data_IF_636515888130
#
_entry.id   IF_636515888130
#
_cell.length_a   1.000
_cell.length_b   1.000
_cell.length_c   1.000
_cell.angle_alpha   90.00
_cell.angle_beta   90.00
_cell.angle_gamma   90.00
#
_symmetry.space_group_name_H-M   'P 1'
#
loop_
_entity.id
_entity.type
_entity.pdbx_description
1 polymer ?
#
# COMPACT_ATOMS: atom_id res chain seq x y z
N UNK A 1 38.27 -18.30 35.24
CA UNK A 1 38.83 -19.38 34.23
C UNK A 1 38.81 -20.65 35.98
N UNK A 2 37.79 -21.57 35.06
CA UNK A 2 37.96 -22.43 36.65
C UNK A 2 39.25 -22.79 36.93
N UNK A 3 39.75 -22.37 38.31
CA UNK A 3 40.77 -22.47 39.44
C UNK A 3 41.35 -23.93 39.57
N UNK A 4 39.85 -25.00 39.29
CA UNK A 4 39.99 -26.01 39.60
C UNK A 4 41.00 -27.27 38.28
N UNK A 5 40.30 -26.59 37.41
CA UNK A 5 41.44 -27.35 36.17
C UNK A 5 42.59 -26.80 35.94
N UNK A 6 42.85 -25.67 36.65
CA UNK A 6 44.57 -24.87 36.52
C UNK A 6 45.16 -25.81 37.21
N UNK A 7 44.86 -25.84 38.85
CA UNK A 7 45.33 -26.89 39.84
C UNK A 7 45.66 -28.33 39.28
N UNK A 8 44.55 -29.01 38.47
CA UNK A 8 44.89 -30.15 38.15
C UNK A 8 45.97 -30.17 37.13
N UNK A 9 46.01 -29.14 36.27
CA UNK A 9 47.23 -29.38 34.79
C UNK A 9 48.40 -28.92 35.55
N UNK A 10 48.56 -28.21 36.66
CA UNK A 10 49.80 -27.92 37.03
C UNK A 10 50.21 -29.13 37.75
N UNK A 11 49.56 -29.93 38.80
CA UNK A 11 49.82 -31.12 39.36
C UNK A 11 50.54 -31.94 38.31
N UNK A 12 49.80 -32.18 37.10
CA UNK A 12 50.04 -33.46 36.09
C UNK A 12 51.69 -32.85 35.60
N UNK A 13 51.62 -31.82 35.15
CA UNK A 13 53.07 -31.58 35.06
C UNK A 13 54.09 -31.44 35.95
N UNK A 14 54.08 -31.17 37.14
CA UNK A 14 54.48 -31.38 38.01
C UNK A 14 55.17 -33.04 38.48
N UNK A 15 54.18 -33.88 38.36
CA UNK A 15 54.00 -35.53 38.19
C UNK A 15 54.95 -36.21 36.57
N UNK A 16 55.10 -34.98 35.94
CA UNK A 16 55.62 -35.55 34.56
C UNK A 16 55.23 -36.61 34.09
N UNK A 17 53.83 -35.88 33.58
CA UNK A 17 52.65 -37.12 32.91
C UNK A 17 51.87 -35.79 31.68
N UNK A 18 53.38 -35.52 30.97
CA UNK A 18 52.62 -34.77 29.58
C UNK A 18 51.57 -34.87 28.95
N UNK A 19 51.32 -36.76 28.80
CA UNK A 19 50.34 -37.48 27.93
C UNK A 19 49.19 -36.95 28.22
N UNK A 20 49.19 -37.21 29.97
CA UNK A 20 47.64 -37.16 30.50
C UNK A 20 47.51 -35.46 30.80
N UNK A 21 48.66 -34.43 30.57
CA UNK A 21 47.93 -33.12 30.44
C UNK A 21 47.75 -32.75 29.02
N UNK A 22 47.91 -33.17 28.40
CA UNK A 22 47.41 -32.89 26.75
C UNK A 22 46.01 -33.65 26.79
N UNK A 23 45.79 -34.60 27.05
CA UNK A 23 43.78 -34.98 26.87
C UNK A 23 42.97 -34.25 27.83
N UNK A 24 43.87 -33.70 29.11
CA UNK A 24 42.82 -32.20 29.97
C UNK A 24 42.94 -31.19 29.39
N UNK A 25 44.03 -30.70 28.57
CA UNK A 25 44.23 -29.12 27.69
C UNK A 25 43.15 -29.14 26.85
N UNK A 26 43.33 -30.60 25.74
CA UNK A 26 42.29 -30.74 24.73
C UNK A 26 40.70 -30.89 25.26
N UNK A 27 40.37 -31.26 26.19
CA UNK A 27 39.22 -31.46 26.69
C UNK A 27 38.70 -30.07 27.50
N UNK A 28 39.55 -28.97 28.15
CA UNK A 28 39.17 -27.76 28.50
C UNK A 28 38.70 -26.91 27.32
N UNK A 29 39.65 -27.08 26.47
CA UNK A 29 39.39 -25.98 25.05
C UNK A 29 37.97 -26.97 24.25
N UNK A 30 37.34 -28.16 24.50
CA UNK A 30 36.29 -28.52 23.85
C UNK A 30 35.23 -28.15 24.41
N UNK A 31 35.50 -28.19 26.24
CA UNK A 31 34.89 -27.59 26.80
C UNK A 31 33.84 -26.06 26.50
N UNK A 32 34.74 -25.35 26.48
CA UNK A 32 34.74 -23.87 26.15
C UNK A 32 34.59 -23.42 24.83
N UNK A 33 34.70 -24.63 23.97
CA UNK A 33 33.88 -24.10 22.14
C UNK A 33 32.64 -24.66 22.36
N UNK A 34 32.32 -25.77 22.93
CA UNK A 34 30.94 -26.43 23.40
C UNK A 34 30.06 -25.01 23.85
N UNK A 35 30.58 -24.36 24.94
CA UNK A 35 30.21 -23.34 25.71
C UNK A 35 29.76 -22.17 24.41
N UNK A 36 30.68 -21.65 23.98
CA UNK A 36 30.69 -20.78 23.04
C UNK A 36 29.79 -20.96 21.78
N UNK A 37 29.27 -22.37 21.61
CA UNK A 37 28.54 -22.52 20.41
C UNK A 37 27.27 -22.67 20.77
N UNK A 38 26.99 -23.15 22.01
CA UNK A 38 25.85 -23.08 22.84
C UNK A 38 25.22 -22.03 23.18
N UNK A 39 25.82 -20.91 23.23
CA UNK A 39 25.90 -19.25 23.23
C UNK A 39 25.33 -18.83 22.09
N UNK A 40 26.02 -19.21 20.93
CA UNK A 40 25.74 -18.41 19.35
C UNK A 40 24.55 -18.86 19.29
N UNK A 41 24.33 -20.52 19.37
CA UNK A 41 22.79 -21.02 19.39
C UNK A 41 21.80 -20.89 19.61
N UNK A 42 21.68 -20.52 21.57
CA UNK A 42 20.72 -19.82 22.09
C UNK A 42 20.99 -18.21 21.63
N UNK A 43 21.57 -17.32 21.04
CA UNK A 43 21.51 -15.78 20.56
C UNK A 43 20.97 -16.15 19.02
N UNK A 44 21.19 -16.96 18.26
CA UNK A 44 20.96 -16.97 16.92
C UNK A 44 19.04 -17.54 17.32
N UNK A 45 18.82 -17.94 17.84
CA UNK A 45 17.76 -18.96 18.17
C UNK A 45 16.64 -17.67 18.55
N UNK A 46 17.41 -16.87 19.35
CA UNK A 46 16.34 -15.51 20.05
C UNK A 46 16.27 -15.12 18.96
N UNK A 47 17.12 -14.29 17.90
CA UNK A 47 16.94 -14.02 16.92
C UNK A 47 16.16 -14.04 15.80
N UNK A 48 16.36 -15.70 15.85
CA UNK A 48 15.09 -16.40 14.39
C UNK A 48 13.90 -16.04 15.20
N UNK A 49 13.41 -15.94 16.26
CA UNK A 49 12.37 -16.11 16.91
C UNK A 49 11.28 -14.27 16.44
N UNK A 50 12.64 -13.59 16.90
CA UNK A 50 12.02 -11.92 16.51
C UNK A 50 11.70 -11.62 15.27
N UNK A 51 13.00 -11.89 14.53
CA UNK A 51 12.48 -11.96 13.29
C UNK A 51 10.92 -12.56 13.16
N UNK A 52 11.10 -13.60 13.13
CA UNK A 52 9.47 -14.30 12.77
C UNK A 52 8.23 -13.52 13.00
N UNK A 53 8.79 -13.02 14.54
CA UNK A 53 7.62 -11.93 14.50
C UNK A 53 7.63 -10.38 14.10
N UNK A 54 8.02 -10.18 13.68
CA UNK A 54 7.98 -8.91 12.96
C UNK A 54 7.93 -9.13 11.79
N UNK A 55 8.53 -10.28 10.87
CA UNK A 55 7.60 -11.14 10.09
C UNK A 55 6.43 -11.06 9.47
N UNK A 56 6.02 -11.60 10.51
CA UNK A 56 4.30 -12.12 10.80
C UNK A 56 3.67 -10.53 10.80
N UNK A 57 4.11 -9.61 11.47
CA UNK A 57 3.12 -8.46 11.97
C UNK A 57 3.25 -7.16 10.75
N UNK A 58 4.97 -7.50 9.77
CA UNK A 58 4.61 -6.80 8.83
C UNK A 58 4.02 -7.68 7.55
N UNK A 59 3.47 -9.00 7.49
CA UNK A 59 3.22 -9.85 6.92
C UNK A 59 1.28 -8.96 7.03
N UNK A 60 1.08 -9.04 8.13
CA UNK A 60 -0.26 -8.81 8.78
C UNK A 60 -0.84 -7.27 8.05
N UNK A 61 0.05 -6.35 8.43
CA UNK A 61 0.20 -4.96 8.17
C UNK A 61 -0.24 -4.89 6.63
N UNK A 62 0.21 -5.54 5.43
CA UNK A 62 0.50 -5.68 4.26
C UNK A 62 -0.76 -5.98 3.72
N UNK A 63 -1.19 -7.43 4.74
CA UNK A 63 -2.90 -8.02 4.39
C UNK A 63 -3.73 -6.95 4.33
N UNK A 64 -3.92 -5.69 5.78
CA UNK A 64 -4.29 -5.03 6.11
C UNK A 64 -4.57 -3.68 4.93
N UNK A 65 -3.31 -3.75 4.39
CA UNK A 65 -3.29 -2.18 3.54
C UNK A 65 -3.76 -2.79 2.40
N UNK A 66 -3.75 -4.17 1.56
CA UNK A 66 -4.47 -4.83 0.47
C UNK A 66 -5.89 -4.74 0.82
N UNK A 67 -6.59 -5.42 1.90
CA UNK A 67 -7.62 -5.42 2.05
C UNK A 67 -8.61 -3.82 1.85
N UNK A 68 -7.94 -2.78 2.53
CA UNK A 68 -8.69 -1.49 2.61
C UNK A 68 -8.37 -1.11 1.26
N UNK A 69 -7.27 -1.00 0.70
CA UNK A 69 -7.21 -0.87 -0.89
C UNK A 69 -8.35 -1.45 -1.74
N UNK A 70 -8.35 -2.68 -1.66
CA UNK A 70 -9.05 -3.68 -2.30
C UNK A 70 -10.93 -2.95 -1.83
N UNK A 71 -11.15 -2.42 -0.62
CA UNK A 71 -12.41 -2.22 -0.57
C UNK A 71 -12.71 -1.04 -1.32
N UNK A 72 -11.79 -0.02 -0.95
CA UNK A 72 -11.29 1.23 -2.08
C UNK A 72 -11.87 1.29 -3.21
N UNK A 73 -10.55 0.63 -3.76
CA UNK A 73 -10.95 0.10 -5.18
C UNK A 73 -12.90 -0.42 -5.64
N UNK A 74 -12.85 -1.28 -4.95
CA UNK A 74 -14.63 -1.66 -4.90
C UNK A 74 -15.50 -0.46 -5.26
N UNK A 75 -15.23 0.82 -4.61
CA UNK A 75 -16.21 1.65 -4.23
C UNK A 75 -15.48 2.68 -5.22
N UNK A 76 -14.51 3.09 -5.54
CA UNK A 76 -14.19 3.83 -7.06
C UNK A 76 -14.95 2.85 -8.31
N UNK A 77 -14.98 1.45 -8.24
CA UNK A 77 -15.43 0.78 -9.63
C UNK A 77 -16.70 1.22 -9.63
N UNK A 78 -17.74 1.15 -8.33
CA UNK A 78 -18.75 1.17 -7.98
C UNK A 78 -19.20 2.94 -8.33
N UNK A 79 -18.69 3.71 -8.04
CA UNK A 79 -18.49 5.27 -8.30
C UNK A 79 -18.71 5.24 -10.26
N UNK A 80 -17.44 4.51 -11.06
CA UNK A 80 -17.34 4.42 -11.93
C UNK A 80 -18.42 4.06 -13.17
N UNK A 81 -19.10 3.01 -12.28
CA UNK A 81 -20.47 2.46 -13.45
C UNK A 81 -21.52 3.37 -12.92
N UNK A 82 -21.77 4.15 -12.11
CA UNK A 82 -22.46 5.22 -12.42
C UNK A 82 -22.17 6.17 -12.82
N UNK A 83 -21.22 7.29 -13.00
CA UNK A 83 -20.62 7.63 -13.80
C UNK A 83 -21.19 7.39 -15.54
N UNK A 84 -20.82 5.93 -15.88
CA UNK A 84 -21.06 5.20 -17.16
C UNK A 84 -22.44 6.03 -17.41
N UNK A 85 -23.33 5.02 -16.13
CA UNK A 85 -25.00 5.49 -16.85
C UNK A 85 -25.05 6.54 -16.86
N UNK A 86 -24.65 7.34 -15.94
CA UNK A 86 -24.90 8.69 -16.21
C UNK A 86 -24.70 9.18 -17.52
N UNK A 87 -23.65 9.32 -17.75
CA UNK A 87 -22.77 9.25 -19.25
C UNK A 87 -23.76 8.55 -20.22
N UNK A 88 -24.00 7.66 -19.94
CA UNK A 88 -25.68 7.42 -21.50
C UNK A 88 -26.56 7.75 -21.35
N UNK A 89 -27.33 7.80 -20.02
CA UNK A 89 -28.21 8.90 -20.14
C UNK A 89 -28.40 10.54 -20.21
N UNK A 90 -27.38 11.10 -19.71
CA UNK A 90 -27.19 12.40 -20.75
C UNK A 90 -26.92 12.47 -22.07
N UNK A 91 -26.35 11.45 -22.95
CA UNK A 91 -25.86 11.17 -24.48
C UNK A 91 -27.76 11.06 -24.92
N UNK A 92 -28.47 10.56 -24.59
CA UNK A 92 -30.26 9.96 -24.53
C UNK A 92 -30.89 11.35 -24.52
N UNK A 93 -30.85 11.56 -23.26
CA UNK A 93 -31.10 13.38 -23.16
C UNK A 93 -31.06 14.28 -24.31
N UNK A 94 -29.45 14.45 -24.96
CA UNK A 94 -29.11 15.02 -26.17
C UNK A 94 -29.74 14.80 -27.23
N UNK A 95 -29.75 13.68 -27.48
CA UNK A 95 -30.59 13.08 -28.03
C UNK A 95 -32.20 13.20 -28.89
N UNK A 96 -33.08 13.61 -27.73
CA UNK A 96 -34.21 13.73 -27.72
C UNK A 96 -34.54 15.22 -28.03
N UNK A 97 -36.08 15.24 -28.51
CA UNK A 97 -36.48 16.82 -28.44
C UNK A 97 -36.33 17.53 -27.47
N UNK A 98 -36.87 16.99 -26.12
CA UNK A 98 -37.82 17.77 -25.38
C UNK A 98 -36.89 16.84 -24.05
N UNK A 99 -36.28 17.61 -23.09
CA UNK A 99 -35.78 17.16 -22.06
C UNK A 99 -35.77 18.32 -21.03
N UNK A 100 -36.10 18.00 -19.53
CA UNK A 100 -35.92 19.11 -18.60
C UNK A 100 -34.79 19.29 -18.16
N UNK A 101 -33.97 20.36 -18.39
CA UNK A 101 -32.49 21.05 -18.47
C UNK A 101 -32.07 20.64 -16.61
N UNK A 102 -33.18 20.66 -15.86
CA UNK A 102 -32.26 20.29 -13.97
C UNK A 102 -31.80 18.63 -14.51
N UNK A 103 -32.30 17.49 -14.86
CA UNK A 103 -32.21 16.23 -15.57
C UNK A 103 -31.61 16.03 -16.02
N UNK A 104 -31.29 17.12 -17.25
CA UNK A 104 -29.93 16.58 -17.78
C UNK A 104 -28.33 17.03 -17.04
N UNK A 105 -28.79 18.50 -16.41
CA UNK A 105 -27.57 19.16 -15.52
C UNK A 105 -27.08 18.01 -14.38
N UNK A 106 -28.13 17.22 -13.86
CA UNK A 106 -27.83 16.36 -12.45
C UNK A 106 -27.11 15.16 -13.18
N UNK A 107 -27.36 14.21 -14.09
CA UNK A 107 -26.73 13.70 -14.90
C UNK A 107 -25.18 13.97 -15.29
N UNK A 108 -25.31 14.93 -16.32
CA UNK A 108 -24.13 15.68 -16.50
C UNK A 108 -22.43 15.91 -15.33
N UNK A 109 -23.28 16.13 -14.41
CA UNK A 109 -22.44 16.66 -13.40
C UNK A 109 -21.72 15.23 -12.79
N UNK A 110 -22.73 14.24 -12.90
CA UNK A 110 -22.41 13.27 -12.55
C UNK A 110 -21.64 12.22 -13.12
N UNK A 111 -21.99 12.42 -14.57
CA UNK A 111 -20.93 11.96 -15.74
C UNK A 111 -19.31 13.28 -16.09
N UNK A 112 -19.00 13.27 -14.89
CA UNK A 112 -17.33 14.43 -15.16
C UNK A 112 -17.46 14.41 -13.31
N UNK A 113 -17.67 13.14 -12.69
CA UNK A 113 -17.15 12.97 -11.74
C UNK A 113 -16.59 11.97 -11.15
N UNK A 114 -14.69 12.68 -11.36
CA UNK A 114 -13.55 11.28 -11.06
C UNK A 114 -13.55 11.05 -9.39
N UNK A 115 -13.20 9.98 -9.35
CA UNK A 115 -12.66 9.25 -8.34
C UNK A 115 -11.17 8.32 -8.43
N UNK A 116 -10.78 8.31 -7.45
CA UNK A 116 -9.15 7.56 -7.61
C UNK A 116 -9.25 6.71 -6.55
N UNK A 117 -8.30 5.39 -6.42
CA UNK A 117 -8.16 4.51 -5.47
C UNK A 117 -6.36 4.66 -5.58
N UNK A 118 -5.91 5.25 -4.47
CA UNK A 118 -4.46 5.18 -3.94
C UNK A 118 -4.41 3.98 -2.96
N UNK A 119 -3.08 2.99 -3.31
CA UNK A 119 -2.82 1.91 -2.53
C UNK A 119 -2.22 2.28 -1.72
N UNK A 120 -2.72 1.95 -0.50
CA UNK A 120 -2.04 1.62 1.32
C UNK A 120 -0.69 1.18 1.22
N UNK A 121 0.18 2.34 1.25
CA UNK A 121 1.55 1.39 1.29
C UNK A 121 2.74 1.14 2.58
N UNK A 122 2.15 1.67 3.82
CA UNK A 122 2.38 1.21 4.88
C UNK A 122 3.14 0.13 5.25
N UNK A 123 3.07 -0.98 4.96
CA UNK A 123 3.56 -2.17 5.73
C UNK A 123 4.51 -2.57 4.43
N UNK A 124 4.12 -2.04 3.52
CA UNK A 124 5.20 -2.19 2.26
C UNK A 124 6.65 -1.19 2.81
N UNK A 125 6.40 0.02 3.09
CA UNK A 125 7.10 0.87 3.69
C UNK A 125 8.03 0.81 4.68
N UNK A 126 7.07 -0.45 5.54
CA UNK A 126 7.74 -0.81 7.08
C UNK A 126 8.52 -1.92 6.67
N UNK A 127 7.68 -2.84 5.67
CA UNK A 127 8.87 -4.02 5.35
C UNK A 127 10.68 -3.59 4.33
N UNK A 128 10.84 -2.59 3.68
CA UNK A 128 11.68 -1.41 3.06
C UNK A 128 12.01 -1.14 4.23
N UNK A 129 12.10 -0.84 5.85
CA UNK A 129 12.60 -0.13 6.28
C UNK A 129 13.28 -1.14 7.27
N UNK A 130 12.93 -2.43 7.29
CA UNK A 130 13.17 -3.91 8.03
C UNK A 130 14.06 -4.50 7.24
N UNK A 131 14.69 -4.17 6.24
CA UNK A 131 15.13 -5.02 4.75
C UNK A 131 14.32 -6.29 4.46
N UNK A 132 14.29 -6.56 3.34
CA UNK A 132 13.30 -7.27 2.68
C UNK A 132 13.27 -8.62 2.69
N UNK A 133 14.49 -9.04 3.07
CA UNK A 133 14.85 -10.81 3.54
C UNK A 133 14.43 -11.04 4.89
N UNK A 134 13.76 -10.04 5.64
CA UNK A 134 13.13 -10.31 6.56
C UNK A 134 11.79 -11.69 6.43
N UNK A 135 11.16 -11.23 5.07
CA UNK A 135 10.27 -12.27 4.84
C UNK A 135 11.34 -13.77 4.20
N UNK A 136 10.93 -14.59 4.50
CA UNK A 136 11.70 -15.94 4.57
C UNK A 136 11.13 -17.08 3.51
N UNK A 137 9.94 -16.41 2.79
CA UNK A 137 9.36 -16.67 2.25
C UNK A 137 10.33 -15.75 0.63
N UNK A 138 11.12 -16.30 -0.53
CA UNK A 138 11.49 -16.13 -0.99
C UNK A 138 10.38 -15.39 -2.70
N UNK A 139 9.51 -16.21 -2.91
CA UNK A 139 8.56 -16.55 -3.09
C UNK A 139 7.62 -15.27 -3.18
N UNK A 140 6.84 -15.50 -1.93
CA UNK A 140 6.26 -14.22 -1.37
C UNK A 140 6.84 -12.74 -1.33
N UNK A 141 8.22 -12.56 -0.65
CA UNK A 141 8.67 -11.69 -0.70
C UNK A 141 8.54 -10.89 -2.15
N UNK A 142 9.24 -11.84 -3.45
CA UNK A 142 9.06 -11.52 -4.74
C UNK A 142 7.82 -11.00 -5.44
N UNK A 143 6.81 -11.73 -4.63
CA UNK A 143 5.23 -11.37 -5.07
C UNK A 143 4.67 -9.80 -4.63
N UNK A 144 5.11 -9.57 -3.36
CA UNK A 144 5.02 -8.45 -2.19
C UNK A 144 5.65 -7.33 -3.17
N UNK A 145 6.91 -6.94 -3.44
CA UNK A 145 8.05 -6.39 -3.98
C UNK A 145 6.95 -6.18 -5.72
N UNK A 146 6.61 -7.08 -6.61
CA UNK A 146 6.07 -6.85 -7.38
C UNK A 146 4.82 -6.44 -7.78
N UNK A 147 4.34 -6.39 -6.43
CA UNK A 147 2.69 -5.97 -6.44
C UNK A 147 2.88 -4.49 -6.18
N UNK A 148 3.69 -4.09 -5.29
CA UNK A 148 3.96 -2.80 -4.90
C UNK A 148 4.86 -1.54 -5.91
N UNK A 149 6.16 -2.33 -6.26
CA UNK A 149 6.97 -1.23 -7.46
C UNK A 149 6.31 -1.57 -8.61
N UNK A 150 5.84 -2.76 -9.10
CA UNK A 150 5.55 -2.72 -11.00
C UNK A 150 4.07 -2.60 -10.80
N UNK A 151 2.82 -3.13 -10.19
CA UNK A 151 1.54 -3.53 -10.58
C UNK A 151 0.99 -2.40 -10.18
N UNK A 152 1.23 -1.77 -8.76
CA UNK A 152 0.30 -0.58 -8.43
C UNK A 152 1.23 0.55 -9.31
N UNK A 153 2.42 0.50 -9.37
CA UNK A 153 3.06 1.72 -9.74
C UNK A 153 2.68 2.17 -11.23
N UNK A 154 2.19 0.98 -12.03
CA UNK A 154 2.05 0.93 -13.07
C UNK A 154 0.79 1.45 -13.40
N UNK A 155 -0.33 1.42 -12.76
CA UNK A 155 -1.98 1.65 -12.27
C UNK A 155 -1.39 3.53 -12.33
N UNK A 156 -0.58 3.71 -11.21
CA UNK A 156 -0.40 4.64 -10.90
C UNK A 156 -0.50 5.88 -11.77
N UNK A 157 0.99 5.62 -12.48
CA UNK A 157 1.16 6.12 -13.88
C UNK A 157 0.05 6.11 -15.18
N UNK A 158 -0.79 5.11 -15.24
CA UNK A 158 -1.42 5.22 -16.53
C UNK A 158 -2.59 5.88 -15.55
N UNK A 159 -2.91 6.26 -14.74
CA UNK A 159 -3.90 7.55 -14.24
C UNK A 159 -3.67 8.65 -14.58
N UNK A 160 -2.21 9.13 -14.54
CA UNK A 160 -1.84 10.07 -14.55
C UNK A 160 -1.70 10.90 -15.66
N UNK A 161 -1.56 9.85 -16.98
CA UNK A 161 -1.49 10.46 -18.43
C UNK A 161 -2.50 10.80 -19.14
N UNK A 162 -3.79 10.26 -18.17
CA UNK A 162 -5.28 10.51 -18.88
C UNK A 162 -5.65 11.19 -17.92
N UNK A 163 -5.90 12.71 -18.40
CA UNK A 163 -6.11 13.68 -17.56
C UNK A 163 -7.62 14.07 -18.49
N UNK A 164 -8.63 13.66 -18.55
CA UNK A 164 -9.71 13.93 -19.16
C UNK A 164 -10.48 15.26 -18.60
N UNK A 165 -9.64 15.93 -17.41
CA UNK A 165 -10.74 17.03 -17.35
C UNK A 165 -9.49 17.95 -17.95
N UNK A 166 -8.45 18.33 -18.24
CA UNK A 166 -7.68 18.72 -19.51
C UNK A 166 -8.54 18.94 -20.33
N UNK A 167 -8.64 17.74 -21.03
CA UNK A 167 -9.29 17.79 -22.74
C UNK A 167 -10.59 18.64 -22.93
N UNK A 168 -11.51 17.96 -21.52
CA UNK A 168 -13.12 18.17 -21.75
C UNK A 168 -12.96 19.85 -21.10
N UNK A 169 -11.85 20.29 -20.24
CA UNK A 169 -12.48 21.70 -19.22
C UNK A 169 -12.51 22.88 -20.14
N UNK A 170 -11.95 23.16 -21.42
CA UNK A 170 -12.27 24.10 -22.65
C UNK A 170 -13.91 23.98 -23.20
N UNK A 171 -14.22 22.46 -23.59
CA UNK A 171 -15.87 22.64 -23.23
C UNK A 171 -16.66 23.01 -22.60
N UNK A 172 -16.15 22.44 -20.92
CA UNK A 172 -17.22 22.42 -19.73
C UNK A 172 -17.14 23.88 -19.64
N UNK A 173 -16.42 24.94 -19.38
CA UNK A 173 -15.85 26.59 -19.43
C UNK A 173 -16.94 26.72 -20.15
N UNK A 174 -16.85 26.44 -21.97
CA UNK A 174 -17.72 26.94 -22.66
C UNK A 174 -19.09 26.81 -22.66
N UNK A 175 -19.65 26.06 -22.68
CA UNK A 175 -20.54 25.39 -22.14
C UNK A 175 -21.54 25.39 -20.67
N UNK A 176 -20.93 25.81 -19.71
CA UNK A 176 -21.19 25.12 -18.18
C UNK A 176 -20.93 26.23 -17.37
N UNK A 177 -21.70 26.76 -16.20
CA UNK A 177 -21.42 27.54 -15.12
C UNK A 177 -21.00 26.40 -13.80
N UNK A 178 -20.21 26.69 -12.80
CA UNK A 178 -20.69 26.41 -11.72
C UNK A 178 -21.89 26.56 -10.69
N UNK A 179 -22.79 26.68 -10.19
CA UNK A 179 -23.93 27.24 -8.93
C UNK A 179 -23.30 28.36 -8.46
N UNK A 180 -23.71 29.35 -8.14
CA UNK A 180 -23.29 30.09 -7.28
C UNK A 180 -23.00 29.73 -5.70
N UNK A 181 -24.15 29.10 -5.33
CA UNK A 181 -24.44 28.03 -4.32
C UNK A 181 -23.89 27.08 -4.12
N UNK A 182 -23.48 26.00 -3.27
CA UNK A 182 -23.69 24.60 -3.02
C UNK A 182 -25.00 23.81 -2.93
N UNK A 183 -24.84 22.90 -3.71
CA UNK A 183 -26.09 22.01 -3.44
C UNK A 183 -25.79 20.88 -2.81
N UNK A 184 -25.39 20.23 -2.38
CA UNK A 184 -25.00 20.02 -0.73
C UNK A 184 -23.60 20.64 0.10
N UNK A 185 -23.67 20.37 1.09
CA UNK A 185 -22.52 19.72 1.98
C UNK A 185 -22.14 18.39 2.03
N UNK A 186 -20.84 17.72 2.00
CA UNK A 186 -20.23 16.09 2.37
C UNK A 186 -19.41 16.51 3.50
N UNK A 187 -19.75 15.71 4.54
CA UNK A 187 -18.79 15.64 5.39
C UNK A 187 -18.07 14.04 5.34
N UNK A 188 -16.40 13.95 4.51
CA UNK A 188 -16.08 12.76 4.98
C UNK A 188 -15.78 12.26 6.24
N UNK A 189 -15.61 11.19 6.50
CA UNK A 189 -15.39 10.99 7.75
C UNK A 189 -14.21 11.07 8.63
N UNK A 190 -13.15 11.19 7.52
CA UNK A 190 -11.96 11.62 7.77
C UNK A 190 -11.66 13.24 8.09
N UNK A 191 -12.59 13.84 7.74
CA UNK A 191 -12.39 15.55 8.11
C UNK A 191 -13.41 16.15 8.74
N UNK A 192 -12.82 16.88 9.80
CA UNK A 192 -14.21 17.56 10.52
C UNK A 192 -14.89 18.69 10.15
N UNK A 193 -14.52 19.58 8.85
CA UNK A 193 -14.95 20.23 7.91
C UNK A 193 -15.96 19.89 7.10
N UNK A 194 -16.82 20.08 7.08
CA UNK A 194 -18.05 19.85 5.46
C UNK A 194 -17.27 20.40 4.33
N UNK A 195 -17.69 19.82 3.26
CA UNK A 195 -16.54 20.40 1.77
C UNK A 195 -17.93 20.31 0.90
N UNK A 196 -18.38 21.75 1.10
CA UNK A 196 -19.59 22.29 -0.33
C UNK A 196 -19.38 22.06 -1.61
N UNK A 197 -20.48 21.09 -2.00
CA UNK A 197 -20.14 20.75 -3.49
C UNK A 197 -21.32 21.35 -4.23
N UNK A 198 -20.75 21.77 -5.06
CA UNK A 198 -21.27 22.77 -6.80
C UNK A 198 -21.64 21.74 -7.49
N UNK A 199 -22.74 22.36 -8.33
CA UNK A 199 -23.22 21.39 -9.51
C UNK A 199 -23.00 22.03 -10.35
N UNK A 200 -22.83 21.74 -11.75
CA UNK A 200 -22.50 22.34 -13.14
C UNK A 200 -23.80 22.44 -13.34
N UNK A 201 -24.29 23.84 -14.80
CA UNK A 201 -25.61 24.12 -15.13
C UNK A 201 -25.32 24.77 -16.73
N UNK A 202 -26.15 24.19 -17.50
CA UNK A 202 -25.95 24.40 -18.58
C UNK A 202 -25.93 26.21 -18.86
N UNK A 203 -24.66 26.62 -19.74
CA UNK A 203 -25.19 27.88 -20.17
C UNK A 203 -26.70 28.39 -21.01
N UNK A 204 -27.02 27.43 -22.11
CA UNK A 204 -26.99 27.51 -23.79
C UNK A 204 -27.56 25.94 -24.03
N UNK A 205 -28.48 25.55 -23.47
CA UNK A 205 -28.89 23.79 -23.98
C UNK A 205 -29.18 24.36 -26.01
N UNK A 206 -29.63 24.88 -26.65
CA UNK A 206 -29.03 25.17 -28.15
C UNK A 206 -27.82 24.95 -28.54
N UNK A 207 -26.92 26.09 -27.64
CA UNK A 207 -25.63 25.64 -28.38
C UNK A 207 -24.80 24.17 -28.23
N UNK A 208 -25.04 24.18 -27.31
CA UNK A 208 -24.51 22.27 -27.17
C UNK A 208 -24.92 21.22 -28.14
N UNK A 209 -26.61 21.90 -28.12
CA UNK A 209 -26.90 20.80 -29.39
C UNK A 209 -26.34 20.75 -30.70
N UNK A 210 -25.91 22.29 -30.83
CA UNK A 210 -25.56 22.56 -32.75
C UNK A 210 -24.28 22.53 -32.92
N UNK A 211 -23.20 22.24 -31.29
CA UNK A 211 -22.01 22.16 -31.19
C UNK A 211 -21.30 21.21 -31.55
N UNK A 212 -20.74 21.06 -32.87
CA UNK A 212 -19.64 19.70 -33.10
C UNK A 212 -18.44 20.15 -33.02
N UNK A 213 -17.75 20.42 -31.66
CA UNK A 213 -16.50 20.15 -31.73
C UNK A 213 -16.09 18.85 -30.75
N UNK A 214 -16.54 18.16 -30.47
CA UNK A 214 -16.30 16.81 -29.82
C UNK A 214 -16.34 15.91 -30.98
#
# INVERSE_FOLDING_TARGET
MIKFFRKIRQKLLSEGKTGKYLKYAIGEIFLVVIGILIALSINNWNQDRLNATTEKKILKEIENDLMETLKDANNDLGAHNEMLSSTFKSIQYLQQNEVHIDTLTKTLTRSFSDTRTYAKSGGMEYLKSKGLAIIKSDSLRKEITDLYELSIKRLDQSAEEYDSDIEFAPYLKSHFTITSQPVRNIKPSYLNDSIPLYRYKIKDYNKIKMDSSL
#
